data_IF_754449325062
#
_entry.id   IF_754449325062
#
_cell.length_a   1.000
_cell.length_b   1.000
_cell.length_c   1.000
_cell.angle_alpha   90.00
_cell.angle_beta   90.00
_cell.angle_gamma   90.00
#
_symmetry.space_group_name_H-M   'P 1'
#
loop_
_entity.id
_entity.type
_entity.pdbx_description
1 polymer ?
#
# COMPACT_ATOMS: atom_id res chain seq x y z
N UNK A 1 35.74 -18.20 -8.55
CA UNK A 1 35.33 -17.75 -7.52
C UNK A 1 33.58 -16.91 -7.84
N UNK A 2 33.08 -17.89 -7.34
CA UNK A 2 31.33 -17.13 -7.59
C UNK A 2 31.12 -16.28 -6.10
N UNK A 3 31.22 -14.74 -6.32
CA UNK A 3 30.97 -14.13 -6.07
C UNK A 3 29.34 -14.41 -5.05
N UNK A 4 29.48 -15.08 -3.95
CA UNK A 4 28.02 -15.12 -2.81
C UNK A 4 27.37 -13.78 -3.31
N UNK A 5 26.63 -13.45 -3.84
CA UNK A 5 25.67 -12.31 -4.00
C UNK A 5 24.78 -12.41 -2.76
N UNK A 6 25.33 -10.78 -1.97
CA UNK A 6 25.21 -11.06 -0.54
C UNK A 6 23.63 -10.43 -0.90
N UNK A 7 22.42 -10.96 -0.28
CA UNK A 7 20.90 -11.41 -0.44
C UNK A 7 20.72 -9.58 0.21
N UNK A 8 20.63 -8.76 -0.28
CA UNK A 8 20.15 -7.31 0.23
C UNK A 8 19.43 -7.53 1.37
N UNK A 9 19.29 -6.84 2.71
CA UNK A 9 18.85 -6.86 3.69
C UNK A 9 17.66 -5.55 3.67
N UNK A 10 16.62 -5.30 4.68
CA UNK A 10 16.31 -4.37 4.76
C UNK A 10 15.55 -4.43 6.37
N UNK A 11 14.69 -3.63 6.66
CA UNK A 11 13.75 -3.45 7.82
C UNK A 11 12.23 -3.22 7.27
N UNK A 12 11.57 -3.63 7.44
CA UNK A 12 9.96 -2.94 7.44
C UNK A 12 9.38 -2.77 8.49
N UNK A 13 8.97 -1.48 8.52
CA UNK A 13 7.67 -1.05 9.88
C UNK A 13 6.17 -0.90 9.15
N UNK A 14 5.88 -1.19 9.82
CA UNK A 14 4.13 -1.99 9.24
C UNK A 14 3.78 -1.96 10.26
N UNK A 15 1.72 -2.04 10.27
CA UNK A 15 0.82 -1.73 10.55
C UNK A 15 -0.46 -1.06 10.03
N UNK A 16 -1.40 -1.07 10.75
CA UNK A 16 -2.30 0.14 10.38
C UNK A 16 -2.37 1.50 10.13
N UNK A 17 -3.23 1.94 9.25
CA UNK A 17 -3.03 3.66 9.39
C UNK A 17 -3.36 4.32 10.67
N UNK A 18 -2.92 5.50 11.25
CA UNK A 18 -2.74 5.90 12.75
C UNK A 18 -2.52 4.68 13.73
N UNK A 19 -0.89 4.34 13.57
CA UNK A 19 -0.71 3.79 14.59
C UNK A 19 0.92 4.10 15.27
N UNK A 20 1.09 5.35 14.67
CA UNK A 20 2.61 5.79 15.12
C UNK A 20 3.83 5.42 14.07
N UNK A 21 3.46 4.97 13.10
CA UNK A 21 5.08 4.00 12.39
C UNK A 21 5.76 5.75 12.05
N UNK A 22 5.65 6.33 11.67
CA UNK A 22 6.03 7.40 10.53
C UNK A 22 6.68 8.53 11.87
N UNK A 23 6.25 8.51 12.97
CA UNK A 23 7.12 9.01 14.28
C UNK A 23 7.99 8.22 14.66
N UNK A 24 8.10 7.14 14.64
CA UNK A 24 8.77 5.59 15.47
C UNK A 24 9.61 5.65 14.41
N UNK A 25 9.48 5.76 12.75
CA UNK A 25 10.87 5.81 12.22
C UNK A 25 11.93 7.09 11.88
N UNK A 26 10.86 8.27 11.82
CA UNK A 26 11.61 9.68 11.96
C UNK A 26 12.53 9.76 13.05
N UNK A 27 12.09 9.40 14.18
CA UNK A 27 13.24 9.13 15.27
C UNK A 27 14.21 8.14 15.19
N UNK A 28 14.11 7.36 14.43
CA UNK A 28 15.13 6.15 14.23
C UNK A 28 15.84 6.67 13.55
N UNK A 29 15.66 7.62 12.44
CA UNK A 29 16.11 7.69 11.40
C UNK A 29 17.42 9.24 11.49
N UNK A 30 16.80 9.63 12.84
CA UNK A 30 17.58 10.75 13.54
C UNK A 30 18.56 10.35 14.52
N UNK A 31 18.65 8.82 14.50
CA UNK A 31 20.31 8.41 15.46
C UNK A 31 20.61 7.30 14.27
N UNK A 32 20.46 6.97 13.51
CA UNK A 32 20.67 5.85 12.89
C UNK A 32 21.34 6.28 11.25
N UNK A 33 21.87 5.39 10.45
CA UNK A 33 22.20 5.83 9.01
C UNK A 33 21.09 5.18 8.15
N UNK A 34 19.83 5.67 8.74
CA UNK A 34 18.93 5.17 7.67
C UNK A 34 18.10 6.00 6.69
N UNK A 35 17.42 5.70 5.81
CA UNK A 35 16.71 6.18 4.90
C UNK A 35 15.32 5.18 4.59
N UNK A 36 14.29 6.04 4.56
CA UNK A 36 13.24 5.45 4.33
C UNK A 36 12.66 5.10 3.25
N UNK A 37 12.32 3.80 2.87
CA UNK A 37 11.13 3.27 1.72
C UNK A 37 9.78 3.47 2.09
N UNK A 38 9.07 4.31 1.39
CA UNK A 38 7.75 4.78 1.50
C UNK A 38 7.03 2.89 0.73
N UNK A 39 6.22 2.93 1.69
CA UNK A 39 5.23 1.55 1.20
C UNK A 39 4.10 1.84 1.72
N UNK A 40 3.86 2.71 0.60
CA UNK A 40 2.13 3.60 0.55
C UNK A 40 1.91 3.43 -0.78
N UNK A 41 0.82 3.00 -0.68
CA UNK A 41 -0.19 2.97 -2.15
C UNK A 41 -1.20 4.78 -2.67
N UNK A 42 -0.75 5.58 -2.13
CA UNK A 42 -1.05 6.47 -1.96
C UNK A 42 -0.53 7.90 -2.44
N UNK A 43 0.58 7.78 -1.11
CA UNK A 43 1.99 8.93 -1.12
C UNK A 43 3.01 8.65 -2.31
N UNK A 44 2.87 7.73 -3.01
CA UNK A 44 3.07 7.53 -4.40
C UNK A 44 3.22 8.98 -5.42
N UNK A 45 1.63 8.99 -5.42
CA UNK A 45 1.39 10.30 -6.43
C UNK A 45 1.78 11.45 -6.11
N UNK A 46 1.84 12.15 -7.17
CA UNK A 46 2.44 13.85 -6.36
C UNK A 46 0.96 14.84 -6.35
N UNK A 47 1.46 15.52 -5.31
CA UNK A 47 -0.86 16.51 -5.05
C UNK A 47 -1.21 15.87 -4.35
N UNK A 48 -0.81 14.47 -3.57
CA UNK A 48 -2.17 13.56 -3.25
C UNK A 48 -0.81 14.00 -2.05
N UNK A 49 -1.23 15.18 -0.55
CA UNK A 49 -0.16 15.27 0.32
C UNK A 49 -0.62 15.11 1.42
N UNK A 50 -1.77 16.14 1.89
CA UNK A 50 -2.57 16.12 3.23
C UNK A 50 -3.06 14.99 3.27
N UNK A 51 -3.93 14.53 2.53
CA UNK A 51 -5.08 13.39 2.72
C UNK A 51 -4.69 12.17 2.65
N UNK A 52 -3.08 12.14 2.37
CA UNK A 52 -1.99 10.82 2.44
C UNK A 52 -1.31 11.17 3.51
N UNK A 53 -1.38 11.86 4.70
CA UNK A 53 -0.53 12.19 5.46
C UNK A 53 1.24 12.21 5.10
N UNK A 54 1.53 12.70 4.22
CA UNK A 54 3.15 12.62 3.37
C UNK A 54 3.39 13.82 4.22
N UNK A 55 5.22 12.77 4.49
CA UNK A 55 5.97 14.08 4.98
C UNK A 55 6.09 15.11 4.84
N UNK A 56 6.53 16.85 5.10
CA UNK A 56 6.33 17.57 4.15
C UNK A 56 7.77 17.78 4.30
N UNK A 57 7.87 18.89 3.26
CA UNK A 57 9.34 19.07 2.35
C UNK A 57 10.28 19.19 3.38
N UNK A 58 10.57 19.79 4.66
CA UNK A 58 11.73 20.08 5.75
C UNK A 58 11.45 18.78 6.39
N UNK A 59 10.75 18.02 7.26
CA UNK A 59 10.88 16.28 7.08
C UNK A 59 11.73 15.94 6.11
N UNK A 60 11.48 15.69 4.93
CA UNK A 60 11.76 14.90 3.38
C UNK A 60 13.53 16.07 3.18
N UNK A 61 13.64 16.76 3.20
CA UNK A 61 15.13 17.37 3.61
C UNK A 61 16.15 16.63 4.90
N UNK A 62 15.63 17.14 5.74
CA UNK A 62 16.36 16.10 7.07
C UNK A 62 16.28 14.84 6.71
N UNK A 63 15.42 13.59 6.55
CA UNK A 63 15.57 12.69 6.29
C UNK A 63 14.61 11.89 4.63
N UNK A 64 15.89 11.21 4.03
CA UNK A 64 15.82 10.90 2.76
C UNK A 64 14.89 9.61 2.62
N UNK A 65 13.53 10.04 2.16
CA UNK A 65 12.22 9.12 1.84
C UNK A 65 12.54 9.05 0.12
N UNK A 66 12.46 7.39 -0.08
CA UNK A 66 12.03 7.33 -1.76
C UNK A 66 10.77 6.89 -1.69
N UNK A 67 10.15 6.71 -3.00
CA UNK A 67 8.86 6.46 -3.79
C UNK A 67 7.60 7.31 -2.92
N UNK A 68 8.70 8.60 -2.66
CA UNK A 68 7.32 9.47 -2.80
C UNK A 68 7.28 10.81 -3.88
N UNK A 69 6.20 10.86 -4.60
CA UNK A 69 6.35 11.93 -5.21
C UNK A 69 6.78 11.36 -6.67
N UNK A 70 6.44 9.80 -7.36
CA UNK A 70 7.42 9.42 -8.24
C UNK A 70 6.09 9.08 -9.71
N UNK A 71 4.97 9.39 -9.21
CA UNK A 71 4.13 9.00 -10.19
C UNK A 71 3.12 10.44 -10.36
N UNK A 72 2.43 10.49 -11.43
CA UNK A 72 1.34 11.31 -11.72
C UNK A 72 0.37 10.54 -11.30
N UNK A 73 -0.94 11.38 -10.79
CA UNK A 73 -2.23 11.16 -10.52
C UNK A 73 -2.99 10.11 -11.74
N UNK A 74 -2.99 10.54 -12.90
CA UNK A 74 -3.59 9.54 -14.03
C UNK A 74 -2.67 8.45 -14.67
N UNK A 75 -1.09 7.97 -13.65
CA UNK A 75 -1.38 6.89 -14.28
C UNK A 75 -1.24 5.81 -13.11
N UNK A 76 -1.06 4.92 -13.26
CA UNK A 76 -1.25 3.57 -12.40
C UNK A 76 -0.01 2.70 -11.77
N UNK A 77 0.16 2.98 -10.50
CA UNK A 77 1.18 2.21 -10.44
C UNK A 77 1.03 0.96 -9.26
N UNK A 78 1.42 -0.21 -9.74
CA UNK A 78 0.87 -1.59 -9.60
C UNK A 78 1.97 -2.18 -8.69
N UNK A 79 1.75 -3.34 -7.58
CA UNK A 79 2.37 -3.83 -6.83
C UNK A 79 4.09 -4.33 -7.33
N UNK A 80 3.30 -5.01 -8.62
CA UNK A 80 5.02 -5.52 -9.31
C UNK A 80 5.58 -3.86 -9.54
N UNK A 81 5.34 -3.14 -10.18
CA UNK A 81 6.29 -1.78 -10.33
C UNK A 81 6.53 -1.25 -8.87
N UNK A 82 5.97 -1.63 -7.63
CA UNK A 82 6.70 -1.25 -6.24
C UNK A 82 7.53 -2.15 -5.65
N UNK A 83 7.53 -3.42 -6.24
CA UNK A 83 8.11 -4.48 -6.07
C UNK A 83 9.96 -4.03 -6.66
N UNK A 84 9.66 -3.55 -7.63
CA UNK A 84 10.90 -3.68 -8.60
C UNK A 84 11.85 -2.22 -8.07
N UNK A 85 11.00 -0.82 -7.92
CA UNK A 85 11.65 0.00 -7.45
C UNK A 85 12.20 0.62 -6.11
N UNK A 86 11.72 -0.48 -5.45
CA UNK A 86 11.54 -0.75 -4.16
C UNK A 86 12.87 -1.83 -3.51
N UNK A 87 13.01 -2.64 -4.42
CA UNK A 87 14.44 -3.40 -4.66
C UNK A 87 15.66 -2.52 -5.06
N UNK A 88 15.34 -1.65 -6.18
CA UNK A 88 16.41 -0.87 -6.48
C UNK A 88 16.65 0.00 -5.04
N UNK A 89 15.96 0.55 -4.58
CA UNK A 89 16.09 1.17 -3.58
C UNK A 89 16.74 1.09 -2.85
N UNK A 90 16.42 -0.32 -2.03
CA UNK A 90 17.13 -0.85 -1.18
C UNK A 90 17.91 -1.18 -1.04
N UNK A 91 18.62 -1.60 -3.33
CA UNK A 91 19.97 -2.06 -3.39
C UNK A 91 21.24 -0.62 -3.50
N UNK A 92 20.56 0.06 -4.02
CA UNK A 92 21.05 1.45 -3.43
C UNK A 92 21.94 2.28 -2.44
N UNK A 93 20.30 2.43 -1.35
CA UNK A 93 20.55 3.08 0.25
C UNK A 93 22.10 1.68 0.68
N UNK A 94 21.79 0.48 0.58
CA UNK A 94 22.38 -0.22 0.93
C UNK A 94 24.14 -0.22 0.29
N UNK A 95 23.98 -0.06 -1.06
CA UNK A 95 25.55 0.06 -1.73
C UNK A 95 26.54 1.71 -0.91
N UNK A 96 25.70 2.35 -0.51
CA UNK A 96 26.34 3.66 0.56
C UNK A 96 26.13 3.54 2.00
N UNK A 97 25.62 2.49 2.02
CA UNK A 97 26.26 1.63 3.21
C UNK A 97 25.39 2.37 4.84
N UNK A 98 23.96 2.72 4.49
CA UNK A 98 22.50 2.88 4.83
C UNK A 98 21.73 1.88 4.97
N UNK A 99 20.96 2.02 6.18
CA UNK A 99 19.83 1.07 6.40
C UNK A 99 19.02 1.38 5.34
N UNK A 100 17.95 0.29 4.63
CA UNK A 100 16.63 0.81 3.84
C UNK A 100 15.70 0.09 5.22
N UNK A 101 14.74 1.62 5.28
CA UNK A 101 13.70 1.03 6.36
C UNK A 101 12.47 1.25 5.17
N UNK A 102 11.92 0.47 4.97
CA UNK A 102 10.80 0.35 4.76
C UNK A 102 9.26 0.71 5.17
N UNK A 103 8.79 1.83 5.10
CA UNK A 103 7.91 2.36 6.28
C UNK A 103 6.07 1.73 5.70
N UNK A 104 5.38 1.46 5.89
CA UNK A 104 3.83 1.53 5.26
C UNK A 104 3.12 1.08 5.70
N UNK A 105 1.86 1.18 5.04
CA UNK A 105 0.60 -0.07 5.37
C UNK A 105 -0.23 -0.97 4.37
N UNK A 106 0.32 -0.55 3.04
CA UNK A 106 0.05 -1.35 1.98
C UNK A 106 0.79 -2.79 2.13
N UNK A 107 0.05 -3.85 2.74
CA UNK A 107 0.41 -5.01 3.08
C UNK A 107 0.80 -6.07 1.65
N UNK A 108 0.70 -5.53 0.92
CA UNK A 108 0.25 -6.18 -1.30
C UNK A 108 1.55 -5.78 -1.48
N UNK A 109 2.14 -4.64 -1.41
CA UNK A 109 3.62 -4.19 -1.76
C UNK A 109 4.96 -4.74 -1.10
N UNK A 110 4.42 -5.45 0.61
CA UNK A 110 5.44 -5.99 1.37
C UNK A 110 5.41 -7.41 0.82
N UNK A 111 4.26 -8.27 0.45
CA UNK A 111 4.08 -9.50 -0.01
C UNK A 111 4.40 -9.45 -1.48
N UNK A 112 4.85 -8.25 -2.19
CA UNK A 112 5.26 -8.36 -3.39
C UNK A 112 6.90 -8.05 -3.82
N UNK A 113 7.37 -7.79 -2.68
CA UNK A 113 8.75 -7.36 -2.43
C UNK A 113 9.37 -8.56 -1.74
N UNK A 114 8.40 -8.96 -0.74
CA UNK A 114 9.52 -10.41 -0.10
C UNK A 114 9.37 -11.34 -0.73
N UNK A 115 7.82 -12.19 -1.04
CA UNK A 115 7.83 -13.22 -1.56
C UNK A 115 7.72 -13.43 -3.77
N UNK A 116 8.12 -11.96 -4.02
CA UNK A 116 7.87 -11.73 -5.49
C UNK A 116 6.87 -11.69 -5.82
N UNK A 117 5.98 -11.77 -6.84
CA UNK A 117 5.38 -11.59 -7.57
C UNK A 117 4.87 -12.41 -8.89
N UNK A 118 3.75 -13.07 -9.74
CA UNK A 118 3.97 -14.00 -10.82
C UNK A 118 3.94 -12.87 -11.76
N UNK A 119 4.72 -13.40 -12.97
CA UNK A 119 4.48 -12.53 -14.02
C UNK A 119 3.61 -12.38 -15.27
N UNK A 120 2.43 -11.13 -15.01
CA UNK A 120 1.12 -10.87 -15.33
C UNK A 120 1.53 -10.08 -16.35
N UNK A 121 0.42 -10.16 -17.05
CA UNK A 121 0.41 -9.27 -18.26
C UNK A 121 -0.32 -8.21 -18.08
N UNK A 122 0.23 -7.17 -18.16
CA UNK A 122 -0.09 -5.74 -17.87
C UNK A 122 -1.90 -5.65 -17.77
N UNK A 123 -2.39 -4.57 -17.24
CA UNK A 123 -3.77 -4.51 -17.51
C UNK A 123 -4.38 -3.84 -18.94
N UNK A 124 -5.04 -4.29 -19.45
CA UNK A 124 -5.70 -4.18 -20.79
C UNK A 124 -6.65 -3.12 -20.99
N UNK A 125 -6.85 -1.90 -21.44
CA UNK A 125 -8.08 -1.22 -21.23
C UNK A 125 -9.54 -1.85 -21.77
N UNK A 126 -9.00 -2.25 -23.37
CA UNK A 126 -10.18 -2.74 -24.39
C UNK A 126 -10.92 -3.93 -23.27
N UNK A 127 -10.22 -5.11 -22.66
CA UNK A 127 -10.56 -6.46 -22.42
C UNK A 127 -11.35 -5.79 -20.94
N UNK A 128 -10.45 -5.04 -20.53
CA UNK A 128 -11.44 -4.20 -18.87
C UNK A 128 -13.08 -3.60 -19.11
N UNK A 129 -12.89 -2.85 -20.23
CA UNK A 129 -13.83 -2.17 -21.21
C UNK A 129 -15.44 -3.05 -21.13
N UNK A 130 -14.51 -4.49 -21.94
CA UNK A 130 -15.82 -5.24 -22.33
C UNK A 130 -16.48 -6.10 -21.21
N UNK A 131 -15.54 -6.84 -20.07
CA UNK A 131 -15.36 -7.33 -19.18
C UNK A 131 -16.61 -6.62 -18.02
N UNK A 132 -16.40 -5.12 -18.11
CA UNK A 132 -17.38 -4.41 -17.44
C UNK A 132 -18.75 -4.23 -18.35
N UNK A 133 -18.47 -3.92 -19.59
CA UNK A 133 -19.96 -4.11 -20.42
C UNK A 133 -20.88 -5.50 -19.98
N UNK A 134 -19.88 -6.52 -20.09
CA UNK A 134 -21.18 -7.98 -19.82
C UNK A 134 -21.48 -7.84 -18.58
N UNK A 135 -20.40 -7.77 -17.74
CA UNK A 135 -20.84 -7.36 -15.93
C UNK A 135 -22.13 -6.35 -15.42
N UNK A 136 -22.15 -5.73 -16.32
CA UNK A 136 -23.56 -4.42 -16.52
C UNK A 136 -24.72 -5.42 -16.60
N UNK A 137 -24.73 -6.13 -18.08
CA UNK A 137 -25.24 -6.90 -18.66
C UNK A 137 -26.33 -7.95 -18.00
N UNK A 138 -24.95 -9.43 -17.70
CA UNK A 138 -25.48 -10.43 -17.01
C UNK A 138 -24.99 -10.31 -14.87
N UNK A 139 -24.47 -9.36 -14.55
CA UNK A 139 -23.92 -9.29 -13.12
C UNK A 139 -22.74 -10.02 -12.88
N UNK A 140 -21.77 -9.19 -11.43
CA UNK A 140 -20.85 -10.11 -11.40
C UNK A 140 -20.92 -11.17 -10.98
N UNK A 141 -22.15 -11.65 -10.57
CA UNK A 141 -22.35 -13.33 -9.72
C UNK A 141 -22.18 -14.18 -11.20
N UNK A 142 -22.86 -13.76 -12.79
CA UNK A 142 -22.82 -14.64 -13.91
C UNK A 142 -21.03 -14.67 -14.27
N UNK A 143 -20.43 -13.48 -13.92
CA UNK A 143 -19.11 -13.38 -14.61
C UNK A 143 -18.03 -14.52 -13.22
N UNK A 144 -18.35 -14.77 -12.41
CA UNK A 144 -17.56 -15.18 -11.49
C UNK A 144 -18.35 -16.64 -11.91
N UNK A 145 -19.40 -17.07 -12.65
CA UNK A 145 -19.20 -18.44 -12.26
C UNK A 145 -18.52 -18.76 -13.88
N UNK A 146 -18.54 -17.66 -14.58
CA UNK A 146 -17.60 -18.04 -15.89
C UNK A 146 -16.17 -18.34 -15.34
N UNK A 147 -15.75 -17.71 -13.88
CA UNK A 147 -14.48 -17.90 -13.95
C UNK A 147 -14.43 -19.10 -13.12
N UNK A 148 -15.33 -19.62 -12.84
CA UNK A 148 -15.17 -20.84 -12.10
C UNK A 148 -15.11 -22.21 -13.32
N UNK A 149 -15.17 -22.20 -14.41
CA UNK A 149 -15.32 -22.89 -15.32
C UNK A 149 -14.34 -22.48 -16.32
N UNK A 150 -12.92 -21.23 -16.13
CA UNK A 150 -11.96 -21.12 -16.25
C UNK A 150 -10.47 -21.03 -15.71
N UNK A 151 -11.08 -20.79 -14.35
CA UNK A 151 -9.85 -20.91 -12.96
C UNK A 151 -10.58 -21.13 -11.64
N UNK A 152 -11.26 -22.57 -11.42
CA UNK A 152 -12.06 -23.14 -10.57
C UNK A 152 -10.90 -22.82 -8.94
N UNK A 153 -10.10 -22.66 -9.13
CA UNK A 153 -9.11 -22.65 -7.84
C UNK A 153 -8.75 -21.24 -7.60
N UNK A 154 -9.07 -19.93 -8.72
CA UNK A 154 -9.50 -18.53 -7.99
C UNK A 154 -11.04 -18.70 -7.76
N UNK A 155 -11.67 -18.84 -8.60
CA UNK A 155 -13.30 -18.99 -8.57
C UNK A 155 -13.54 -19.62 -7.04
N UNK A 156 -13.11 -20.19 -6.11
CA UNK A 156 -12.74 -21.13 -4.90
C UNK A 156 -12.86 -19.90 -3.67
N UNK A 157 -11.98 -19.20 -4.34
CA UNK A 157 -11.93 -18.36 -3.30
C UNK A 157 -12.05 -16.69 -3.14
N UNK A 158 -12.51 -16.22 -4.22
CA UNK A 158 -12.47 -15.00 -4.42
C UNK A 158 -14.50 -15.15 -4.57
N UNK A 159 -14.81 -13.73 -3.53
CA UNK A 159 -16.45 -13.60 -3.75
C UNK A 159 -17.02 -13.53 -4.50
N UNK A 160 -18.70 -13.93 -4.98
CA UNK A 160 -18.93 -13.84 -6.33
C UNK A 160 -19.29 -12.21 -6.46
N UNK A 161 -19.01 -11.20 -5.23
CA UNK A 161 -18.99 -10.15 -5.41
C UNK A 161 -17.73 -8.87 -5.25
N UNK A 162 -17.24 -10.00 -5.34
CA UNK A 162 -15.66 -9.57 -5.62
C UNK A 162 -15.37 -8.99 -7.14
N UNK A 163 -15.77 -7.60 -7.23
CA UNK A 163 -15.27 -7.06 -8.90
C UNK A 163 -14.17 -7.05 -9.46
N UNK A 164 -13.44 -6.38 -8.74
CA UNK A 164 -12.15 -5.89 -9.02
C UNK A 164 -10.79 -7.66 -9.25
N UNK A 165 -10.98 -8.52 -8.10
CA UNK A 165 -10.88 -9.65 -8.38
C UNK A 165 -10.94 -10.53 -9.38
N UNK A 166 -12.51 -10.97 -9.85
CA UNK A 166 -13.16 -11.33 -10.84
C UNK A 166 -12.26 -10.59 -12.33
N UNK A 167 -12.68 -9.63 -12.42
CA UNK A 167 -12.40 -8.43 -13.53
C UNK A 167 -10.59 -9.11 -13.86
N UNK A 168 -10.09 -8.95 -13.05
CA UNK A 168 -8.63 -9.18 -13.11
C UNK A 168 -8.11 -10.88 -13.37
N UNK A 169 -9.04 -11.83 -12.91
CA UNK A 169 -9.20 -13.31 -12.95
C UNK A 169 -9.04 -13.74 -14.71
N UNK A 170 -10.30 -12.77 -15.33
CA UNK A 170 -10.99 -13.32 -16.39
C UNK A 170 -9.91 -12.21 -17.69
N UNK A 171 -9.58 -11.56 -17.37
CA UNK A 171 -8.48 -10.39 -18.12
C UNK A 171 -7.14 -11.22 -18.23
N UNK A 172 -6.58 -11.79 -17.33
CA UNK A 172 -5.38 -12.63 -17.41
C UNK A 172 -5.79 -13.69 -18.45
N UNK A 173 -6.94 -14.33 -18.15
CA UNK A 173 -7.13 -15.30 -18.79
C UNK A 173 -7.37 -15.52 -20.12
N UNK A 174 -7.79 -14.03 -20.34
CA UNK A 174 -8.68 -13.60 -21.64
C UNK A 174 -6.94 -13.01 -22.48
N UNK A 175 -5.82 -12.54 -21.93
CA UNK A 175 -4.81 -12.03 -22.37
C UNK A 175 -3.46 -13.62 -22.14
N UNK A 176 -4.19 -14.45 -22.10
CA UNK A 176 -2.67 -15.54 -21.89
C UNK A 176 -3.10 -16.94 -22.31
N UNK A 177 -4.63 -17.03 -22.26
CA UNK A 177 -5.23 -18.41 -22.25
C UNK A 177 -5.06 -19.10 -21.29
N UNK A 178 -4.33 -18.75 -20.03
CA UNK A 178 -3.94 -19.65 -18.80
C UNK A 178 -4.92 -19.11 -17.44
N UNK A 179 -5.06 -20.26 -16.89
CA UNK A 179 -5.36 -19.35 -14.97
C UNK A 179 -4.81 -18.71 -14.58
N UNK A 180 -5.40 -17.88 -13.74
CA UNK A 180 -4.64 -17.03 -12.92
C UNK A 180 -3.96 -17.76 -12.02
N UNK A 181 -4.57 -18.70 -11.42
CA UNK A 181 -4.34 -19.51 -10.44
C UNK A 181 -2.23 -20.11 -10.97
N UNK A 182 -2.51 -20.68 -12.23
CA UNK A 182 -1.37 -21.86 -12.71
C UNK A 182 0.01 -20.27 -12.18
N UNK A 183 -0.47 -19.42 -13.05
CA UNK A 183 0.29 -18.63 -12.95
C UNK A 183 1.03 -17.84 -11.47
N UNK A 184 -0.12 -17.64 -10.62
CA UNK A 184 0.89 -17.02 -9.35
C UNK A 184 1.33 -18.30 -8.70
N UNK A 185 1.45 -19.56 -9.21
CA UNK A 185 2.32 -20.48 -8.63
C UNK A 185 3.81 -20.29 -9.22
N UNK A 186 4.00 -19.68 -10.54
CA UNK A 186 5.13 -19.65 -11.12
C UNK A 186 5.91 -18.16 -11.20
N UNK A 187 6.41 -18.04 -9.63
CA UNK A 187 6.35 -16.87 -9.37
C UNK A 187 7.94 -17.30 -9.23
N UNK A 188 8.76 -16.10 -10.10
CA UNK A 188 10.64 -16.37 -9.78
C UNK A 188 11.08 -15.94 -8.55
N UNK A 189 12.27 -16.85 -8.07
CA UNK A 189 12.57 -16.95 -6.94
C UNK A 189 13.90 -15.73 -6.86
N UNK A 190 14.15 -15.43 -7.63
CA UNK A 190 15.37 -14.77 -7.98
C UNK A 190 16.17 -13.84 -7.40
N UNK A 191 14.94 -12.84 -6.85
CA UNK A 191 15.32 -11.23 -6.15
C UNK A 191 14.65 -11.05 -4.96
N UNK A 192 14.79 -12.18 -3.94
CA UNK A 192 14.27 -11.86 -3.00
C UNK A 192 14.90 -10.94 -1.86
N UNK A 193 14.51 -10.31 -1.37
CA UNK A 193 15.05 -9.75 -0.37
C UNK A 193 14.69 -10.24 1.15
N UNK A 194 16.10 -10.09 2.16
CA UNK A 194 15.31 -10.38 2.91
C UNK A 194 15.11 -9.15 4.22
N UNK A 195 13.75 -9.48 4.70
CA UNK A 195 12.89 -8.41 4.78
C UNK A 195 13.14 -8.78 6.87
N UNK A 196 13.14 -8.39 7.54
CA UNK A 196 12.84 -8.18 9.01
C UNK A 196 11.58 -7.75 9.04
N UNK A 197 10.76 -7.82 9.07
CA UNK A 197 9.04 -7.15 9.21
C UNK A 197 8.64 -6.82 11.36
N UNK A 198 8.60 -5.75 11.30
CA UNK A 198 7.79 -5.56 12.73
C UNK A 198 6.96 -4.51 11.99
N UNK A 199 5.85 -5.48 12.90
CA UNK A 199 4.11 -4.84 12.67
C UNK A 199 3.88 -4.34 14.23
N UNK A 200 3.06 -2.90 13.83
CA UNK A 200 2.65 -2.27 15.14
C UNK A 200 1.33 -2.36 15.08
N UNK A 201 1.36 -3.26 16.55
CA UNK A 201 -0.40 -3.55 16.24
C UNK A 201 -1.04 -2.45 17.96
N UNK A 202 -2.22 -2.20 17.82
CA UNK A 202 -2.98 -1.15 18.33
C UNK A 202 -3.51 -2.68 19.29
N UNK A 203 -3.72 -1.96 20.67
CA UNK A 203 -3.72 -2.25 21.61
C UNK A 203 -5.34 -2.50 21.91
N UNK A 204 -5.84 -0.99 21.48
CA UNK A 204 -7.31 -0.74 21.43
C UNK A 204 -7.75 -0.30 20.37
N UNK A 205 -8.74 -1.31 19.82
CA UNK A 205 -9.65 -0.34 18.85
C UNK A 205 -10.12 0.78 19.01
N UNK A 206 -10.40 0.96 19.97
CA UNK A 206 -11.61 2.28 20.43
C UNK A 206 -10.50 3.42 20.31
N UNK A 207 -9.03 3.21 20.61
CA UNK A 207 -8.43 4.68 20.76
C UNK A 207 -8.13 4.33 19.38
N UNK A 208 -7.62 3.42 18.73
CA UNK A 208 -7.33 3.54 17.15
C UNK A 208 -8.16 4.08 16.54
N UNK A 209 -9.66 4.20 16.52
CA UNK A 209 -10.63 4.89 15.46
C UNK A 209 -10.72 6.58 16.28
N UNK A 210 -10.31 6.63 17.47
CA UNK A 210 -9.94 8.21 17.85
C UNK A 210 -8.93 9.01 17.63
N UNK A 211 -7.88 7.97 17.44
CA UNK A 211 -6.65 8.78 16.60
C UNK A 211 -7.04 9.05 14.98
N UNK A 212 -7.81 8.04 14.38
CA UNK A 212 -8.24 8.24 12.96
C UNK A 212 -9.30 9.32 12.82
N UNK A 213 -9.75 9.85 13.81
CA UNK A 213 -11.06 10.84 13.47
C UNK A 213 -9.91 12.44 13.87
N UNK A 214 -9.28 12.30 14.80
CA UNK A 214 -8.43 13.05 15.29
C UNK A 214 -7.57 13.64 13.94
N UNK A 215 -6.63 12.54 13.39
CA UNK A 215 -5.98 12.85 12.44
C UNK A 215 -7.01 12.83 10.70
N UNK A 216 -8.12 12.75 10.78
CA UNK A 216 -8.80 13.41 9.73
C UNK A 216 -9.18 14.36 10.03
N UNK A 217 -9.66 14.94 11.00
CA UNK A 217 -10.06 16.24 11.79
C UNK A 217 -8.54 17.30 10.80
N UNK A 218 -7.68 17.30 11.44
CA UNK A 218 -5.74 17.69 11.38
C UNK A 218 -5.78 17.90 9.90
N UNK A 219 -6.13 16.70 9.23
CA UNK A 219 -5.93 17.20 7.71
C UNK A 219 -6.84 18.12 7.13
N UNK A 220 -8.57 18.07 7.71
CA UNK A 220 -8.92 19.08 7.37
C UNK A 220 -8.78 20.35 7.43
N UNK A 221 -8.36 20.88 8.60
CA UNK A 221 -7.93 21.62 8.99
C UNK A 221 -6.55 22.51 8.45
N UNK A 222 -5.60 21.38 7.63
CA UNK A 222 -4.48 21.70 7.09
C UNK A 222 -4.84 22.08 5.71
N UNK A 223 -5.99 22.06 4.96
CA UNK A 223 -7.26 22.09 4.20
C UNK A 223 -6.89 20.91 2.90
N UNK A 224 -6.99 20.00 3.63
CA UNK A 224 -7.16 18.87 2.76
C UNK A 224 -8.74 18.73 1.44
N UNK A 225 -9.67 19.45 2.10
CA UNK A 225 -10.60 19.97 0.83
C UNK A 225 -10.18 20.71 0.15
N UNK A 226 -9.46 21.76 0.11
CA UNK A 226 -8.62 22.31 -1.06
C UNK A 226 -7.82 21.82 -1.97
N UNK A 227 -7.04 20.51 -1.18
CA UNK A 227 -6.51 19.66 -1.91
C UNK A 227 -7.47 19.20 -3.06
N UNK A 228 -8.31 18.50 -2.78
CA UNK A 228 -8.98 17.64 -3.43
C UNK A 228 -9.95 18.36 -4.31
N UNK A 229 -9.95 20.03 -4.52
CA UNK A 229 -10.55 20.38 -5.19
C UNK A 229 -9.32 21.08 -6.30
N UNK A 230 -8.48 21.39 -5.72
CA UNK A 230 -7.25 21.85 -6.79
C UNK A 230 -7.22 20.84 -7.64
N UNK A 231 -6.80 19.31 -7.17
CA UNK A 231 -6.85 18.16 -8.33
C UNK A 231 -7.99 17.85 -9.20
N UNK A 232 -9.20 18.08 -8.55
CA UNK A 232 -10.55 17.95 -9.33
C UNK A 232 -10.23 19.66 -10.64
N UNK A 233 -9.56 20.42 -10.08
CA UNK A 233 -9.44 21.56 -11.59
C UNK A 233 -8.71 21.18 -12.40
N UNK A 234 -7.98 19.98 -12.34
CA UNK A 234 -6.70 19.62 -13.48
C UNK A 234 -7.46 19.67 -14.37
N UNK A 235 -9.08 19.04 -14.74
CA UNK A 235 -9.51 18.85 -15.71
C UNK A 235 -9.36 17.48 -16.25
N UNK A 236 -8.18 16.29 -16.04
CA UNK A 236 -7.56 15.38 -16.79
C UNK A 236 -7.68 14.14 -15.81
N UNK A 237 -8.38 14.62 -14.19
CA UNK A 237 -8.51 13.54 -13.65
C UNK A 237 -9.98 12.99 -13.33
N UNK A 238 -10.35 11.79 -12.96
CA UNK A 238 -11.63 11.18 -12.89
C UNK A 238 -11.16 10.43 -11.34
N UNK A 239 -12.71 10.38 -10.48
CA UNK A 239 -12.96 9.69 -9.22
C UNK A 239 -12.59 7.89 -9.07
N UNK A 240 -12.92 7.67 -10.33
CA UNK A 240 -12.06 6.38 -11.19
C UNK A 240 -10.97 5.88 -11.10
N UNK A 241 -10.14 6.94 -11.26
CA UNK A 241 -8.37 6.77 -11.39
C UNK A 241 -8.01 6.26 -9.84
N UNK A 242 -7.21 5.28 -9.87
CA UNK A 242 -6.35 4.20 -8.81
C UNK A 242 -5.76 5.71 -7.47
N UNK A 243 -5.10 6.48 -7.83
CA UNK A 243 -4.76 7.53 -7.18
C UNK A 243 -6.19 8.39 -6.12
N UNK A 244 -7.34 8.60 -6.69
CA UNK A 244 -8.37 9.24 -6.08
C UNK A 244 -9.07 7.69 -5.47
N UNK A 245 -9.28 7.04 -6.12
CA UNK A 245 -10.08 6.11 -4.77
C UNK A 245 -9.04 6.06 -3.43
N UNK A 246 -8.38 6.68 -3.60
CA UNK A 246 -7.56 6.62 -1.75
C UNK A 246 -8.46 7.05 -0.66
N UNK A 247 -8.77 6.48 0.17
CA UNK A 247 -9.41 6.59 1.30
C UNK A 247 -9.61 8.68 1.87
N UNK A 248 -10.69 9.23 1.95
CA UNK A 248 -10.52 10.72 1.98
C UNK A 248 -11.32 11.54 1.17
N UNK A 249 -10.36 11.24 -0.28
CA UNK A 249 -10.30 11.61 -1.22
C UNK A 249 -11.08 11.21 -2.25
N UNK A 250 -11.84 9.85 -2.21
CA UNK A 250 -12.51 9.66 -3.22
C UNK A 250 -14.52 10.14 -2.37
N UNK A 251 -14.18 10.67 -1.19
CA UNK A 251 -14.99 10.69 0.21
C UNK A 251 -15.42 12.30 -0.47
N UNK A 252 -14.36 13.25 -0.16
CA UNK A 252 -14.47 14.60 -0.60
C UNK A 252 -14.78 15.20 -1.79
N UNK A 253 -14.20 14.27 -2.78
CA UNK A 253 -14.53 14.34 -4.20
C UNK A 253 -16.12 14.42 -4.62
N UNK A 254 -16.80 13.22 -4.09
CA UNK A 254 -18.03 13.06 -3.82
C UNK A 254 -18.98 14.10 -3.39
N UNK A 255 -18.34 14.29 -2.00
CA UNK A 255 -19.05 16.00 -1.54
C UNK A 255 -19.08 17.33 -2.38
N UNK A 256 -17.70 17.47 -3.19
CA UNK A 256 -17.40 18.50 -4.38
C UNK A 256 -18.66 18.02 -5.57
N UNK A 257 -18.93 17.09 -5.92
CA UNK A 257 -19.86 16.77 -6.49
C UNK A 257 -21.28 16.95 -6.23
N UNK A 258 -21.65 17.12 -4.74
CA UNK A 258 -23.06 17.51 -4.75
C UNK A 258 -23.71 16.37 -4.29
N UNK A 259 -22.93 15.24 -4.19
CA UNK A 259 -23.33 13.52 -3.70
C UNK A 259 -23.84 13.61 -2.42
N UNK A 260 -23.56 14.31 -1.67
CA UNK A 260 -24.22 14.25 -0.11
C UNK A 260 -23.30 15.10 0.56
N UNK A 261 -23.56 15.90 1.62
CA UNK A 261 -23.50 16.88 2.68
C UNK A 261 -22.25 16.78 3.21
N UNK A 262 -21.19 18.08 4.08
CA UNK A 262 -20.32 17.60 4.96
C UNK A 262 -20.13 16.71 6.06
N UNK A 263 -20.94 16.36 6.56
CA UNK A 263 -21.28 15.70 7.46
C UNK A 263 -21.56 14.26 7.26
N UNK A 264 -21.87 13.77 5.95
CA UNK A 264 -21.64 12.74 5.52
C UNK A 264 -20.33 12.30 4.23
N UNK A 265 -19.94 13.34 4.16
CA UNK A 265 -19.13 12.65 3.20
C UNK A 265 -17.37 12.61 4.87
N UNK A 266 -17.81 13.57 6.14
CA UNK A 266 -16.79 13.25 6.80
C UNK A 266 -16.55 12.08 7.46
N UNK A 267 -18.20 11.31 7.61
CA UNK A 267 -18.85 9.86 8.48
C UNK A 267 -17.98 8.83 7.47
N UNK A 268 -18.50 8.72 6.24
CA UNK A 268 -17.83 8.06 5.34
C UNK A 268 -16.34 8.18 5.17
N UNK A 269 -15.42 8.80 5.19
CA UNK A 269 -14.21 8.85 5.17
C UNK A 269 -13.64 8.29 6.39
N UNK A 270 -13.95 8.30 7.73
CA UNK A 270 -14.28 7.89 8.63
C UNK A 270 -14.35 6.22 9.05
N UNK A 271 -15.49 6.08 8.47
CA UNK A 271 -15.86 4.33 7.76
C UNK A 271 -14.67 3.72 7.13
N UNK A 272 -14.22 4.65 5.99
CA UNK A 272 -14.12 4.23 5.06
C UNK A 272 -12.16 3.50 5.50
N UNK A 273 -11.65 4.80 6.48
CA UNK A 273 -10.30 4.47 6.71
C UNK A 273 -10.55 3.50 7.52
N UNK A 274 -11.68 3.08 9.00
CA UNK A 274 -11.59 2.00 9.96
C UNK A 274 -11.51 0.53 8.90
N UNK A 275 -12.44 1.03 8.15
CA UNK A 275 -12.18 -0.36 7.65
C UNK A 275 -10.93 -0.53 6.85
N UNK A 276 -9.77 0.07 6.22
CA UNK A 276 -8.76 0.13 6.13
C UNK A 276 -7.74 -0.64 6.81
N UNK A 277 -7.92 -0.16 8.51
CA UNK A 277 -7.19 -0.28 9.10
C UNK A 277 -7.64 -1.43 9.63
N UNK A 278 -8.68 -2.02 9.48
CA UNK A 278 -9.45 -3.28 9.57
C UNK A 278 -8.88 -4.51 8.81
N UNK A 279 -9.17 -4.35 7.62
CA UNK A 279 -8.10 -4.85 6.26
C UNK A 279 -6.78 -5.04 6.78
N UNK A 280 -6.12 -4.03 7.15
CA UNK A 280 -4.68 -4.04 7.14
C UNK A 280 -4.00 -4.91 8.35
N UNK A 281 -5.03 -4.83 9.81
CA UNK A 281 -5.11 -6.32 10.61
C UNK A 281 -5.53 -7.26 10.52
N UNK A 282 -6.26 -7.44 9.22
CA UNK A 282 -6.62 -8.67 9.05
C UNK A 282 -5.66 -9.98 7.85
N UNK A 283 -4.68 -8.78 7.07
CA UNK A 283 -3.91 -9.37 6.90
C UNK A 283 -2.58 -9.53 7.58
N UNK A 284 -2.12 -9.06 8.62
CA UNK A 284 -1.40 -8.92 8.83
C UNK A 284 -1.48 -10.45 10.10
N UNK A 285 -2.77 -10.73 10.43
CA UNK A 285 -2.88 -11.99 11.31
C UNK A 285 -2.47 -13.51 10.12
N UNK A 286 -2.63 -13.05 8.67
CA UNK A 286 -1.93 -14.27 8.08
C UNK A 286 -0.74 -14.11 7.32
N UNK A 287 -0.17 -12.77 7.25
CA UNK A 287 1.16 -12.63 7.15
C UNK A 287 2.39 -13.32 7.81
N UNK A 288 3.53 -13.13 7.06
CA UNK A 288 4.38 -13.75 8.07
C UNK A 288 5.42 -12.55 8.26
N UNK A 289 5.14 -12.53 9.50
CA UNK A 289 5.49 -10.79 10.17
C UNK A 289 6.68 -11.90 11.43
N UNK A 290 8.14 -11.10 11.12
CA UNK A 290 8.82 -11.12 11.88
C UNK A 290 8.40 -11.07 13.74
N UNK A 291 7.90 -9.79 13.77
CA UNK A 291 7.78 -9.16 15.27
C UNK A 291 6.21 -8.66 15.33
N UNK A 292 5.61 -8.53 16.32
CA UNK A 292 4.32 -7.82 16.31
C UNK A 292 4.53 -7.27 17.76
N UNK A 293 4.10 -6.07 17.87
CA UNK A 293 4.60 -5.15 19.23
C UNK A 293 3.34 -4.32 19.47
N UNK A 294 3.03 -3.88 20.71
CA UNK A 294 1.95 -3.02 20.97
C UNK A 294 2.42 -1.54 20.36
N UNK A 295 1.27 -1.20 19.64
CA UNK A 295 2.01 0.46 19.44
C UNK A 295 1.77 0.95 20.50
N UNK A 296 1.27 0.88 21.09
CA UNK A 296 1.19 1.98 22.94
C UNK A 296 1.98 1.51 24.03
N UNK A 297 3.31 0.73 23.42
CA UNK A 297 4.23 -0.09 24.45
C UNK A 297 5.10 1.05 24.81
N UNK A 298 5.24 1.12 26.28
CA UNK A 298 6.47 2.12 26.89
C UNK A 298 7.62 1.68 26.29
N UNK A 299 8.80 3.05 25.83
CA UNK A 299 10.02 2.68 25.26
C UNK A 299 10.00 2.04 24.08
N UNK A 300 8.94 2.14 23.45
CA UNK A 300 8.68 1.48 21.83
C UNK A 300 9.63 1.84 21.11
N UNK A 301 10.16 3.59 20.97
CA UNK A 301 11.43 3.90 20.65
C UNK A 301 12.77 3.51 20.73
N UNK A 302 12.91 3.01 21.67
CA UNK A 302 14.10 2.56 23.01
C UNK A 302 14.26 1.13 22.05
N UNK A 303 13.22 0.35 22.24
CA UNK A 303 12.83 -0.91 21.78
C UNK A 303 13.68 -0.99 20.24
N UNK A 304 12.78 -0.49 19.57
CA UNK A 304 12.49 -0.13 18.22
C UNK A 304 14.46 -0.22 17.90
N UNK A 305 14.93 1.20 18.21
CA UNK A 305 16.36 1.22 17.88
C UNK A 305 16.88 0.15 18.21
N UNK A 306 17.23 -0.56 19.66
CA UNK A 306 18.07 -1.37 19.77
C UNK A 306 17.89 -2.37 19.26
N UNK A 307 16.09 -2.80 18.39
CA UNK A 307 16.09 -4.26 17.47
C UNK A 307 16.92 -4.04 16.03
N UNK A 308 16.90 -2.73 15.56
CA UNK A 308 17.31 -2.57 14.50
C UNK A 308 18.98 -2.48 14.38
N UNK A 309 19.73 -1.63 15.74
CA UNK A 309 20.92 -1.63 15.85
C UNK A 309 21.80 -3.12 15.78
N UNK A 310 20.85 -4.42 16.66
CA UNK A 310 21.25 -5.94 16.60
C UNK A 310 21.30 -6.64 15.20
N UNK A 311 20.29 -5.92 14.30
CA UNK A 311 19.68 -6.11 12.63
C UNK A 311 21.20 -5.46 12.05
N UNK A 312 21.94 -4.56 11.96
CA UNK A 312 23.06 -4.04 11.56
C UNK A 312 24.17 -4.86 11.93
N UNK A 313 24.35 -5.04 13.53
CA UNK A 313 25.73 -5.87 13.78
C UNK A 313 25.47 -7.09 13.32
N UNK A 314 24.42 -8.23 12.78
CA UNK A 314 24.52 -8.86 12.44
C UNK A 314 24.71 -9.27 10.97
N UNK A 315 25.14 -8.54 10.39
CA UNK A 315 24.86 -8.49 9.13
C UNK A 315 27.17 -8.13 8.42
N UNK A 316 27.71 -8.36 9.87
CA UNK A 316 29.19 -7.55 9.91
C UNK A 316 29.68 -8.73 9.90
#
# INVERSE_FOLDING_TARGET
>A
MTSSKSVARCVCLTGPTACGKTELALELAERLPVEIVSMDSAMVYRGLDIGTAKPSAAVRERVRHHLIDIVEPNDAYSAGRFARDAAAAVRDITARGRLPLLVGGTLLYLRALRDGLATLPRADAAVRHELDAQARELGWPALHARLAHVDPVSAARIAPADRQRIQRALEVHALTGRPLSELQDSAPADDRLEVATIALVPGDRAALAQRIERRFDAMVDLGFVAEVKNLRACGDLTKEMPALRAVGYRQIWGYLDGAYDWQEARRLALVATRQLAKRQLTWLRGDRVSERWPAEAPGLSSTFLARVERFLGSGA
#
